data_IF_279779410582
#
_entry.id   IF_279779410582
#
_cell.length_a   1.000
_cell.length_b   1.000
_cell.length_c   1.000
_cell.angle_alpha   90.00
_cell.angle_beta   90.00
_cell.angle_gamma   90.00
#
_symmetry.space_group_name_H-M   'P 1'
#
loop_
_entity.id
_entity.type
_entity.pdbx_description
1 polymer ?
#
# COMPACT_ATOMS: atom_id res chain seq x y z
N UNK A 1 9.43 25.37 2.28
CA UNK A 1 8.33 26.21 3.29
C UNK A 1 7.25 25.08 3.67
N UNK A 2 6.64 24.52 4.51
CA UNK A 2 6.18 23.75 4.90
C UNK A 2 4.65 24.93 5.09
N UNK A 3 3.63 24.14 4.87
CA UNK A 3 2.11 24.66 5.28
C UNK A 3 1.00 23.38 5.45
N UNK A 4 0.36 23.28 6.14
CA UNK A 4 -1.08 22.79 6.02
C UNK A 4 -1.90 23.07 4.64
N UNK A 5 -3.20 22.19 4.54
CA UNK A 5 -4.32 22.95 3.77
C UNK A 5 -5.74 21.98 4.62
N UNK A 6 -6.39 22.45 4.13
CA UNK A 6 -8.11 21.72 3.84
C UNK A 6 -8.74 22.36 2.91
N UNK A 7 -9.21 21.86 1.76
CA UNK A 7 -9.73 22.68 0.71
C UNK A 7 -10.82 21.03 0.51
N UNK A 8 -12.05 21.60 0.42
CA UNK A 8 -13.30 20.80 0.07
C UNK A 8 -13.12 19.31 1.00
N UNK A 9 -13.25 18.46 0.02
CA UNK A 9 -12.93 17.35 1.42
C UNK A 9 -11.53 16.42 1.91
N UNK A 10 -10.72 17.21 0.74
CA UNK A 10 -9.51 16.86 0.99
C UNK A 10 -8.34 18.03 2.34
N UNK A 11 -7.55 17.48 2.77
CA UNK A 11 -6.59 18.14 4.07
C UNK A 11 -5.57 17.24 3.87
N UNK A 12 -4.58 17.98 4.62
CA UNK A 12 -2.89 17.23 4.71
C UNK A 12 -1.99 18.64 4.62
N UNK A 13 -1.05 18.23 4.35
CA UNK A 13 -0.09 18.73 4.73
C UNK A 13 1.27 19.24 3.23
N UNK A 14 1.48 19.99 2.46
CA UNK A 14 2.29 20.67 1.95
C UNK A 14 3.98 20.95 2.00
N UNK A 15 4.63 20.77 0.96
CA UNK A 15 6.27 21.23 0.96
C UNK A 15 6.68 21.53 -0.11
N UNK A 16 7.08 23.33 -0.18
CA UNK A 16 7.76 23.67 -1.13
C UNK A 16 9.33 23.93 -0.71
N UNK A 17 9.43 22.58 -1.42
CA UNK A 17 10.92 22.80 -2.04
C UNK A 17 11.81 22.91 -3.46
N UNK A 18 12.78 23.93 -4.06
CA UNK A 18 13.32 24.79 -2.94
C UNK A 18 11.97 25.40 -2.98
N UNK A 19 12.16 26.22 -1.53
CA UNK A 19 11.03 27.46 -1.02
C UNK A 19 10.91 28.74 -2.32
N UNK A 20 10.18 29.72 -1.90
CA UNK A 20 9.96 30.96 -3.05
C UNK A 20 11.06 31.56 -3.33
N UNK A 21 11.56 32.05 -4.26
CA UNK A 21 13.22 32.29 -4.70
C UNK A 21 12.73 34.00 -4.87
N UNK A 22 12.00 34.05 -5.32
CA UNK A 22 11.58 35.95 -6.10
C UNK A 22 9.56 35.77 -5.78
N UNK A 23 9.74 37.30 -5.48
CA UNK A 23 8.09 37.65 -6.04
C UNK A 23 7.51 37.41 -6.97
N UNK A 24 6.13 36.75 -6.82
CA UNK A 24 4.86 36.37 -8.03
C UNK A 24 6.02 35.18 -8.80
N UNK A 25 6.84 34.03 -8.26
CA UNK A 25 7.22 32.97 -9.12
C UNK A 25 6.74 31.97 -8.70
N UNK A 26 6.06 31.03 -9.91
CA UNK A 26 5.71 29.98 -9.83
C UNK A 26 6.72 28.93 -9.23
N UNK A 27 6.22 28.50 -7.66
CA UNK A 27 6.88 28.04 -7.01
C UNK A 27 6.01 26.10 -6.73
N UNK A 28 6.48 25.42 -7.23
CA UNK A 28 6.16 23.67 -7.46
C UNK A 28 6.17 23.43 -5.99
N UNK A 29 5.08 22.38 -5.48
CA UNK A 29 5.52 22.04 -4.10
C UNK A 29 4.71 20.22 -3.91
N UNK A 30 5.01 19.73 -3.16
CA UNK A 30 4.53 18.23 -3.00
C UNK A 30 3.85 18.29 -1.62
N UNK A 31 2.51 17.45 -2.06
CA UNK A 31 1.69 17.49 -0.68
C UNK A 31 1.36 16.14 -0.30
N UNK A 32 1.01 15.87 0.61
CA UNK A 32 0.00 14.28 1.17
C UNK A 32 -1.06 14.63 2.02
N UNK A 33 -1.64 14.07 2.20
CA UNK A 33 -3.13 13.80 2.51
C UNK A 33 -4.01 12.78 2.77
N UNK A 34 -5.49 13.21 3.26
CA UNK A 34 -6.75 12.36 3.23
C UNK A 34 -7.70 13.15 2.21
N UNK A 35 -8.64 12.70 1.51
CA UNK A 35 -10.04 13.20 1.70
C UNK A 35 -11.43 12.62 2.91
N UNK A 36 -11.85 13.44 2.64
CA UNK A 36 -12.82 12.85 3.59
C UNK A 36 -14.46 11.97 2.89
N UNK A 37 -14.36 11.73 1.43
CA UNK A 37 -15.26 11.53 1.01
C UNK A 37 -14.41 9.88 0.67
N UNK A 38 -13.25 9.52 1.41
CA UNK A 38 -12.05 8.70 1.54
C UNK A 38 -11.00 8.44 2.51
N UNK A 39 -11.83 8.36 3.77
CA UNK A 39 -10.85 8.85 4.82
C UNK A 39 -9.74 7.78 5.24
N UNK A 40 -10.08 6.69 4.56
CA UNK A 40 -9.13 5.49 4.66
C UNK A 40 -7.60 5.71 3.51
N UNK A 41 -7.77 6.54 2.76
CA UNK A 41 -7.28 7.14 1.33
C UNK A 41 -5.86 7.89 1.80
N UNK A 42 -4.87 7.37 1.97
CA UNK A 42 -3.77 8.62 2.10
C UNK A 42 -2.94 9.16 0.77
N UNK A 43 -3.12 10.25 0.11
CA UNK A 43 -2.69 10.96 -1.21
C UNK A 43 -1.23 11.26 -0.57
N UNK A 44 -0.23 10.47 -1.39
CA UNK A 44 1.43 10.66 -0.87
C UNK A 44 2.41 10.11 -1.95
N UNK A 45 1.75 9.97 -3.45
CA UNK A 45 2.33 9.97 -4.31
C UNK A 45 3.02 10.96 -5.14
N UNK A 46 4.24 10.36 -6.40
CA UNK A 46 4.76 11.46 -7.34
C UNK A 46 3.58 12.43 -7.74
N UNK A 47 2.56 12.21 -8.02
CA UNK A 47 1.76 13.12 -8.54
C UNK A 47 1.06 13.70 -7.96
N UNK A 48 1.13 13.61 -6.46
CA UNK A 48 0.36 14.48 -4.86
C UNK A 48 1.31 15.47 -5.19
N UNK A 49 1.53 16.61 -6.67
CA UNK A 49 2.41 17.83 -6.59
C UNK A 49 1.09 18.92 -6.48
N UNK A 50 1.51 19.88 -6.91
CA UNK A 50 0.75 20.99 -7.36
C UNK A 50 1.86 22.38 -7.62
N UNK A 51 1.34 23.69 -7.50
CA UNK A 51 2.06 25.35 -7.85
C UNK A 51 1.53 25.90 -7.17
N UNK A 52 2.02 26.87 -6.48
CA UNK A 52 1.84 27.92 -5.83
C UNK A 52 2.05 29.24 -6.27
N UNK A 53 1.42 30.45 -6.90
CA UNK A 53 2.28 31.62 -7.13
C UNK A 53 2.17 32.45 -5.59
N UNK A 54 2.63 33.37 -5.51
CA UNK A 54 2.69 34.22 -4.36
C UNK A 54 2.61 36.01 -5.16
N UNK A 55 1.30 36.11 -4.85
CA UNK A 55 1.26 38.29 -5.73
C UNK A 55 1.49 38.63 -4.53
N UNK A 56 1.48 40.15 -5.13
CA UNK A 56 1.01 41.18 -4.33
C UNK A 56 0.34 42.11 -4.16
N UNK A 57 -0.56 42.08 -3.05
CA UNK A 57 -0.28 42.28 -1.98
C UNK A 57 -0.69 40.90 -0.82
N UNK A 58 0.04 39.64 -1.52
CA UNK A 58 0.31 38.68 -0.15
C UNK A 58 -1.13 37.30 -0.47
N UNK A 59 -1.61 37.47 -2.11
CA UNK A 59 -2.58 36.71 -2.74
C UNK A 59 -2.03 35.67 -2.65
N UNK A 60 -2.20 34.62 -3.10
CA UNK A 60 -1.76 33.08 -3.92
C UNK A 60 -2.86 32.25 -4.46
N UNK A 61 -2.34 31.99 -5.36
CA UNK A 61 -3.14 31.57 -6.50
C UNK A 61 -2.20 29.75 -6.64
N UNK A 62 -2.80 29.15 -7.25
CA UNK A 62 -2.46 27.35 -7.66
C UNK A 62 -3.34 26.68 -7.96
N UNK A 63 -2.78 25.58 -7.94
CA UNK A 63 -3.69 24.01 -8.20
C UNK A 63 -2.70 22.74 -7.60
N UNK A 64 -3.76 21.89 -7.21
CA UNK A 64 -2.95 20.81 -7.03
C UNK A 64 -3.19 19.78 -7.64
N UNK A 65 -2.69 19.11 -8.00
CA UNK A 65 -2.77 17.54 -9.19
C UNK A 65 -3.53 16.87 -8.46
N UNK A 66 -4.45 16.00 -8.87
CA UNK A 66 -4.75 14.35 -8.49
C UNK A 66 -6.24 15.05 -7.68
N UNK A 67 -6.38 16.07 -7.41
CA UNK A 67 -7.61 16.56 -6.33
C UNK A 67 -7.90 16.70 -7.53
N UNK A 68 -9.55 15.81 -7.53
CA UNK A 68 -10.53 15.87 -8.72
C UNK A 68 -9.78 16.51 -10.07
N UNK A 69 -8.64 15.48 -10.45
CA UNK A 69 -8.03 15.65 -11.34
C UNK A 69 -6.78 16.81 -11.46
N UNK A 70 -7.72 18.14 -11.06
CA UNK A 70 -6.62 19.20 -11.09
C UNK A 70 -7.75 20.05 -10.29
N UNK A 71 -7.30 21.00 -9.03
CA UNK A 71 -8.07 21.62 -8.35
C UNK A 71 -7.14 23.13 -8.18
N UNK A 72 -7.96 24.19 -8.56
CA UNK A 72 -7.40 25.28 -8.74
C UNK A 72 -7.80 25.85 -7.24
N UNK A 73 -7.38 27.14 -6.48
CA UNK A 73 -7.27 27.61 -5.96
C UNK A 73 -6.78 29.25 -5.80
N UNK A 74 -7.57 29.79 -5.11
CA UNK A 74 -6.70 31.32 -4.87
C UNK A 74 -7.69 32.01 -2.99
N UNK A 75 -6.27 32.48 -2.54
CA UNK A 75 -6.67 33.32 -1.30
C UNK A 75 -5.80 34.29 -1.11
N UNK A 76 -6.81 34.80 0.18
CA UNK A 76 -6.02 36.23 -0.11
C UNK A 76 -5.61 35.61 1.80
N UNK A 77 -4.57 36.56 2.63
CA UNK A 77 -3.88 36.27 3.91
C UNK A 77 -5.08 37.01 4.68
N UNK A 78 -5.32 35.76 5.95
CA UNK A 78 -6.42 35.98 6.82
C UNK A 78 -6.11 35.82 8.16
N UNK A 79 -5.64 36.76 9.08
CA UNK A 79 -5.62 36.73 10.22
C UNK A 79 -3.93 37.42 10.55
N UNK A 80 -3.76 37.16 12.15
CA UNK A 80 -2.05 37.56 12.17
C UNK A 80 -1.34 36.70 10.96
N UNK A 81 0.02 37.71 10.67
CA UNK A 81 1.06 36.56 9.77
C UNK A 81 2.08 36.29 10.75
N UNK A 82 1.11 34.94 11.32
CA UNK A 82 2.01 34.06 11.92
C UNK A 82 0.95 32.68 11.40
N UNK A 83 1.90 31.93 11.18
CA UNK A 83 1.63 30.01 10.82
C UNK A 83 1.15 29.66 12.96
N UNK A 84 -0.19 29.42 12.86
CA UNK A 84 -0.17 28.85 14.27
C UNK A 84 0.27 27.68 14.68
N UNK A 85 0.35 26.59 13.52
CA UNK A 85 1.04 25.31 13.55
C UNK A 85 2.66 25.63 14.04
N UNK A 86 3.20 24.78 14.83
CA UNK A 86 4.80 24.19 14.89
C UNK A 86 5.15 23.36 13.51
N UNK A 87 6.35 23.78 13.33
CA UNK A 87 6.80 23.17 12.24
C UNK A 87 7.32 21.79 12.92
N UNK A 88 7.87 21.66 13.38
CA UNK A 88 7.90 19.83 13.92
C UNK A 88 6.23 18.77 13.31
N UNK A 89 5.23 20.02 14.37
CA UNK A 89 4.31 19.09 13.84
C UNK A 89 3.84 19.12 12.41
N UNK A 90 4.15 19.27 11.67
CA UNK A 90 3.77 19.63 10.11
C UNK A 90 4.41 18.89 9.47
N UNK A 91 5.92 18.54 10.08
CA UNK A 91 7.04 17.39 9.46
C UNK A 91 6.39 15.88 10.12
N UNK A 92 6.11 15.86 11.22
CA UNK A 92 5.57 14.77 11.88
C UNK A 92 4.10 14.09 11.00
N UNK A 93 3.29 15.09 10.59
CA UNK A 93 1.75 14.40 9.82
C UNK A 93 2.88 14.29 8.52
N UNK A 94 3.30 14.73 7.99
CA UNK A 94 3.73 14.40 6.62
C UNK A 94 4.80 13.15 7.11
N UNK A 95 5.53 12.94 7.48
CA UNK A 95 5.76 11.30 7.74
C UNK A 95 4.88 10.67 8.04
N UNK A 96 4.11 11.07 9.37
CA UNK A 96 2.96 9.95 9.14
C UNK A 96 1.86 9.55 8.14
N UNK A 97 1.89 10.44 7.61
CA UNK A 97 1.24 10.11 5.91
C UNK A 97 2.31 9.41 5.29
N UNK A 98 3.39 9.01 5.67
CA UNK A 98 4.25 8.51 4.49
C UNK A 98 5.10 7.00 5.19
N UNK A 99 4.58 7.24 7.03
CA UNK A 99 4.75 5.51 7.23
C UNK A 99 3.59 4.55 7.26
N UNK A 100 2.54 5.16 6.42
CA UNK A 100 0.90 4.59 6.63
C UNK A 100 0.67 4.57 7.96
N UNK A 101 0.99 5.32 9.24
CA UNK A 101 0.59 5.17 10.21
C UNK A 101 -0.75 6.66 10.41
N UNK A 102 -1.98 6.37 10.23
CA UNK A 102 -2.60 7.53 10.25
C UNK A 102 -2.26 8.53 11.54
N UNK A 103 -2.21 9.80 11.57
CA UNK A 103 -2.24 10.28 12.38
C UNK A 103 -3.42 10.28 13.34
N UNK A 104 -3.37 9.66 14.30
CA UNK A 104 -4.38 9.74 16.03
C UNK A 104 -5.06 11.00 15.98
N UNK A 105 -5.89 11.40 15.37
CA UNK A 105 -6.54 12.76 15.35
C UNK A 105 -6.90 12.72 17.01
N UNK A 106 -6.66 13.38 18.19
CA UNK A 106 -7.53 13.47 19.34
C UNK A 106 -8.70 13.14 19.15
N UNK A 107 -9.71 12.48 19.76
CA UNK A 107 -10.80 12.31 20.27
C UNK A 107 -11.30 13.14 21.15
N UNK A 108 -11.92 14.42 20.72
CA UNK A 108 -12.26 15.47 21.30
C UNK A 108 -13.73 14.76 21.65
N UNK A 109 -13.35 15.04 23.58
CA UNK A 109 -14.68 14.47 24.15
C UNK A 109 -15.96 15.06 24.24
N UNK A 110 -17.09 14.28 23.39
CA UNK A 110 -18.52 14.37 24.14
C UNK A 110 -19.18 12.80 24.81
N UNK A 111 -19.63 12.88 25.89
CA UNK A 111 -20.12 12.00 26.56
C UNK A 111 -21.44 11.34 25.98
N UNK A 112 -21.64 10.20 26.12
CA UNK A 112 -23.26 9.74 26.72
C UNK A 112 -23.47 8.34 25.98
N UNK A 113 -23.77 7.38 26.09
CA UNK A 113 -24.66 6.27 27.27
C UNK A 113 -24.56 5.31 27.39
N UNK A 114 -24.40 4.39 28.11
CA UNK A 114 -25.06 3.13 28.16
C UNK A 114 -26.00 2.78 27.59
N UNK A 115 -26.05 1.17 27.37
CA UNK A 115 -26.90 0.41 28.33
C UNK A 115 -26.98 -0.97 27.19
N UNK A 116 -26.24 -1.92 27.81
CA UNK A 116 -25.98 -3.65 28.56
C UNK A 116 -27.39 -4.66 27.56
N UNK A 117 -26.36 -5.82 27.28
CA UNK A 117 -26.89 -7.54 27.41
C UNK A 117 -27.98 -7.44 26.44
N UNK A 118 -27.71 -8.82 25.66
CA UNK A 118 -27.68 -9.74 26.19
C UNK A 118 -26.94 -11.14 25.25
N UNK A 119 -26.66 -12.14 25.88
CA UNK A 119 -26.34 -13.50 25.10
C UNK A 119 -27.22 -14.58 25.08
N UNK A 120 -27.54 -15.33 24.97
CA UNK A 120 -27.12 -16.91 25.35
C UNK A 120 -27.00 -17.63 23.92
N UNK A 121 -25.97 -18.29 24.01
CA UNK A 121 -25.40 -19.81 23.77
C UNK A 121 -26.19 -21.44 22.68
N UNK A 122 -25.38 -21.46 22.51
CA UNK A 122 -25.27 -22.85 21.20
C UNK A 122 -25.62 -24.19 22.43
N UNK A 123 -25.72 -25.27 22.35
CA UNK A 123 -25.29 -26.31 21.00
C UNK A 123 -26.52 -27.61 20.90
N UNK A 124 -25.49 -28.85 20.48
CA UNK A 124 -24.74 -29.43 19.52
C UNK A 124 -25.01 -30.16 18.28
N UNK A 125 -23.94 -30.58 18.06
CA UNK A 125 -24.33 -32.00 16.87
C UNK A 125 -23.86 -31.97 15.40
N UNK A 126 -22.66 -32.74 15.43
CA UNK A 126 -21.58 -33.10 14.38
C UNK A 126 -22.67 -34.03 13.14
N UNK A 127 -22.48 -34.18 11.97
CA UNK A 127 -21.75 -34.94 10.92
C UNK A 127 -21.40 -35.01 9.85
N UNK A 128 -20.45 -35.83 9.23
CA UNK A 128 -19.62 -35.63 8.11
C UNK A 128 -20.40 -36.20 6.86
N UNK A 129 -19.72 -35.15 5.57
CA UNK A 129 -19.85 -36.29 4.11
C UNK A 129 -19.39 -35.24 3.48
N UNK A 130 -18.66 -36.55 2.87
CA UNK A 130 -17.40 -36.22 1.69
C UNK A 130 -18.87 -35.97 0.43
N UNK A 131 -18.13 -35.74 -0.69
CA UNK A 131 -18.60 -35.48 -2.12
C UNK A 131 -19.56 -34.08 -2.77
N UNK A 132 -18.78 -33.36 -2.96
CA UNK A 132 -18.97 -33.57 -5.05
C UNK A 132 -18.15 -32.77 -5.72
N UNK A 133 -17.58 -33.06 -6.75
CA UNK A 133 -16.51 -32.29 -7.60
C UNK A 133 -18.38 -31.74 -8.75
N UNK A 134 -18.26 -30.60 -8.51
CA UNK A 134 -19.22 -29.53 -9.08
C UNK A 134 -18.10 -28.63 -9.87
N UNK A 135 -17.66 -28.39 -11.00
CA UNK A 135 -16.92 -27.32 -11.73
C UNK A 135 -17.99 -26.49 -11.52
N UNK A 136 -17.88 -25.20 -11.19
CA UNK A 136 -18.39 -24.37 -11.30
C UNK A 136 -17.90 -23.47 -12.28
N UNK A 137 -18.54 -23.47 -13.78
CA UNK A 137 -19.15 -22.77 -14.82
C UNK A 137 -18.36 -21.18 -14.14
N UNK A 138 -17.34 -20.60 -14.54
CA UNK A 138 -16.94 -19.36 -14.17
C UNK A 138 -17.51 -18.62 -15.10
N UNK A 139 -18.73 -17.69 -14.50
CA UNK A 139 -19.26 -16.82 -15.37
C UNK A 139 -18.48 -16.10 -16.04
N UNK A 140 -18.16 -15.55 -17.47
CA UNK A 140 -17.21 -15.21 -18.09
C UNK A 140 -17.04 -13.98 -17.28
N UNK A 141 -15.48 -13.39 -16.79
CA UNK A 141 -15.19 -12.23 -15.78
C UNK A 141 -15.23 -11.10 -17.13
N UNK A 142 -16.05 -9.89 -16.71
CA UNK A 142 -16.17 -8.81 -17.73
C UNK A 142 -14.91 -8.06 -17.69
N UNK A 143 -14.77 -7.80 -18.95
CA UNK A 143 -13.13 -6.96 -18.87
C UNK A 143 -12.47 -5.73 -17.86
N UNK A 144 -14.13 -5.43 -17.66
CA UNK A 144 -14.00 -3.52 -16.65
C UNK A 144 -13.79 -4.89 -15.07
N UNK A 145 -13.84 -5.87 -14.66
CA UNK A 145 -13.53 -6.20 -13.44
C UNK A 145 -12.20 -7.18 -13.47
N UNK A 146 -12.02 -7.72 -14.77
CA UNK A 146 -10.67 -8.00 -14.47
C UNK A 146 -10.13 -6.87 -14.80
N UNK A 147 -9.54 -5.87 -15.47
CA UNK A 147 -9.00 -4.53 -14.79
C UNK A 147 -8.87 -4.28 -13.65
N UNK A 148 -9.70 -4.10 -12.95
CA UNK A 148 -10.23 -3.43 -11.46
C UNK A 148 -9.55 -4.35 -10.57
N UNK A 149 -9.30 -5.76 -10.94
CA UNK A 149 -8.87 -6.82 -9.70
C UNK A 149 -7.43 -6.95 -9.87
N UNK A 150 -7.04 -6.58 -11.49
CA UNK A 150 -5.27 -6.58 -11.61
C UNK A 150 -4.72 -5.71 -11.06
N UNK A 151 -5.45 -4.00 -10.84
CA UNK A 151 -5.19 -3.39 -9.92
C UNK A 151 -5.49 -3.49 -8.96
N UNK A 152 -6.10 -4.06 -8.21
CA UNK A 152 -6.15 -4.70 -6.45
C UNK A 152 -5.46 -5.51 -6.40
N UNK A 153 -4.03 -6.67 -7.19
CA UNK A 153 -3.28 -7.21 -7.05
C UNK A 153 -1.87 -5.98 -6.64
N UNK A 154 -2.57 -5.34 -6.24
CA UNK A 154 -1.09 -4.19 -6.04
C UNK A 154 -1.28 -4.25 -4.39
N UNK A 155 -0.34 -4.49 -3.71
CA UNK A 155 -0.74 -4.36 -2.42
C UNK A 155 0.39 -5.03 -1.58
N UNK A 156 0.64 -4.46 0.16
CA UNK A 156 0.99 -5.72 1.08
C UNK A 156 0.03 -7.04 1.30
N UNK A 157 0.74 -8.51 1.08
CA UNK A 157 -0.73 -9.15 2.18
C UNK A 157 0.49 -9.83 3.12
N UNK A 158 -0.08 -9.87 4.29
CA UNK A 158 0.44 -10.93 5.33
C UNK A 158 0.57 -12.05 4.94
N UNK A 159 1.30 -12.88 4.95
CA UNK A 159 1.64 -14.32 4.89
C UNK A 159 1.89 -14.97 6.28
N UNK A 160 1.25 -16.25 6.37
CA UNK A 160 1.70 -17.03 7.41
C UNK A 160 1.92 -18.81 6.50
N UNK A 161 3.23 -19.08 7.48
CA UNK A 161 4.27 -20.08 6.84
C UNK A 161 4.37 -21.49 7.70
N UNK A 162 3.29 -22.04 8.26
CA UNK A 162 3.46 -23.49 9.60
C UNK A 162 4.75 -23.37 9.40
N UNK A 163 5.47 -24.03 8.56
CA UNK A 163 7.15 -24.77 8.54
C UNK A 163 8.01 -23.93 8.90
N UNK A 164 7.54 -22.39 9.39
CA UNK A 164 8.77 -21.17 9.90
C UNK A 164 8.35 -20.09 10.89
N UNK A 165 7.48 -20.71 11.85
CA UNK A 165 6.71 -19.94 12.68
C UNK A 165 7.77 -19.75 14.10
N UNK A 166 8.58 -20.64 13.81
CA UNK A 166 9.70 -21.02 15.42
C UNK A 166 10.56 -19.99 14.34
N UNK A 167 10.76 -19.37 13.20
CA UNK A 167 12.05 -19.11 13.25
C UNK A 167 12.20 -17.67 12.64
N UNK A 168 10.89 -16.62 13.40
CA UNK A 168 10.82 -15.65 12.86
C UNK A 168 12.05 -14.82 13.96
N UNK A 169 12.65 -13.74 13.31
CA UNK A 169 13.42 -12.80 14.37
C UNK A 169 12.65 -11.62 13.90
N UNK A 170 11.74 -11.73 15.16
CA UNK A 170 10.86 -10.13 15.47
C UNK A 170 9.43 -10.04 15.52
N UNK A 171 8.87 -8.94 16.12
CA UNK A 171 7.74 -9.49 15.93
C UNK A 171 6.77 -8.91 15.17
N UNK A 172 7.54 -8.88 13.37
CA UNK A 172 6.97 -8.12 12.60
C UNK A 172 6.23 -9.57 11.69
N UNK A 173 5.12 -8.74 11.25
CA UNK A 173 4.38 -10.11 10.15
C UNK A 173 5.29 -10.30 8.55
N UNK A 174 5.02 -12.08 8.54
CA UNK A 174 5.74 -12.39 6.94
C UNK A 174 5.06 -11.04 6.23
N UNK A 175 5.57 -11.29 5.39
CA UNK A 175 4.88 -9.94 4.35
C UNK A 175 5.07 -10.67 2.74
N UNK A 176 4.46 -10.40 1.85
CA UNK A 176 4.35 -10.60 0.77
C UNK A 176 4.08 -9.13 -0.11
N UNK A 177 4.78 -8.17 -0.51
CA UNK A 177 4.60 -6.97 -1.77
C UNK A 177 4.30 -7.44 -3.14
N UNK A 178 2.95 -6.77 -3.69
CA UNK A 178 2.72 -7.41 -5.00
C UNK A 178 2.55 -5.98 -5.57
N UNK A 179 3.30 -5.72 -6.95
CA UNK A 179 2.96 -4.63 -7.80
C UNK A 179 3.12 -5.19 -9.03
N UNK A 180 2.06 -5.27 -9.46
CA UNK A 180 1.61 -5.08 -10.73
C UNK A 180 1.97 -4.06 -11.84
N UNK A 181 3.25 -4.11 -12.84
CA UNK A 181 3.72 -2.50 -13.83
C UNK A 181 2.91 -2.93 -15.20
N UNK A 182 3.13 -2.52 -16.17
CA UNK A 182 1.88 -2.87 -17.85
C UNK A 182 2.25 -4.32 -18.25
N UNK A 183 3.67 -4.64 -17.83
CA UNK A 183 3.93 -5.79 -18.36
C UNK A 183 4.24 -7.53 -17.66
N UNK A 184 4.51 -7.21 -16.49
CA UNK A 184 4.25 -8.39 -15.54
C UNK A 184 4.28 -7.88 -14.06
N UNK A 185 4.21 -8.69 -13.10
CA UNK A 185 3.82 -8.84 -11.74
C UNK A 185 5.47 -8.92 -11.39
N UNK A 186 5.79 -7.87 -10.05
CA UNK A 186 6.58 -8.32 -9.70
C UNK A 186 6.29 -8.00 -8.00
N UNK A 187 7.39 -8.83 -7.42
CA UNK A 187 7.24 -8.58 -5.84
C UNK A 187 8.43 -8.49 -5.02
N UNK A 188 8.13 -8.33 -4.02
CA UNK A 188 8.91 -8.14 -2.77
C UNK A 188 8.48 -8.90 -1.19
N UNK A 189 9.67 -10.19 -0.45
CA UNK A 189 8.76 -11.08 -0.04
C UNK A 189 9.81 -10.36 1.95
N UNK A 190 9.67 -10.30 2.16
CA UNK A 190 9.77 -10.59 4.03
C UNK A 190 9.26 -11.79 4.76
N UNK A 191 9.90 -12.75 4.93
CA UNK A 191 9.31 -14.32 5.46
C UNK A 191 10.83 -15.15 6.19
N UNK A 192 10.62 -14.92 7.62
CA UNK A 192 11.09 -15.39 8.74
C UNK A 192 11.95 -14.93 8.47
N UNK A 193 13.47 -15.75 8.03
CA UNK A 193 14.85 -15.56 7.76
C UNK A 193 15.03 -14.66 6.43
N UNK A 194 14.19 -15.18 5.81
CA UNK A 194 14.35 -14.82 4.22
C UNK A 194 13.80 -13.25 3.96
N UNK A 195 14.82 -12.67 2.95
CA UNK A 195 14.22 -11.45 2.28
C UNK A 195 14.73 -11.39 0.78
N UNK A 196 13.90 -10.94 -0.17
CA UNK A 196 13.85 -11.11 -1.38
C UNK A 196 13.22 -10.10 -2.49
N UNK A 197 13.54 -10.57 -3.26
CA UNK A 197 12.48 -10.10 -4.48
C UNK A 197 11.59 -11.38 -5.43
N UNK A 198 10.71 -11.58 -6.09
CA UNK A 198 9.93 -11.92 -6.89
C UNK A 198 9.72 -11.19 -8.10
N UNK A 199 9.23 -12.69 -9.23
CA UNK A 199 8.88 -12.37 -10.75
C UNK A 199 8.29 -12.96 -11.11
N UNK A 200 6.70 -12.54 -11.41
CA UNK A 200 5.57 -13.71 -12.24
C UNK A 200 6.05 -13.71 -13.64
N UNK A 201 6.42 -15.08 -13.75
CA UNK A 201 6.76 -15.43 -15.39
C UNK A 201 5.39 -14.88 -16.51
N UNK A 202 4.37 -14.94 -15.55
CA UNK A 202 3.23 -14.85 -16.49
C UNK A 202 3.04 -13.16 -17.00
N UNK A 203 2.17 -12.99 -18.51
CA UNK A 203 2.40 -11.14 -18.44
C UNK A 203 0.83 -11.19 -17.90
N UNK A 204 0.95 -9.68 -17.73
CA UNK A 204 -0.44 -8.82 -16.88
C UNK A 204 -1.74 -8.81 -18.15
N UNK A 205 -1.63 -9.47 -18.80
CA UNK A 205 -2.92 -9.69 -19.50
C UNK A 205 -3.53 -11.37 -19.29
N UNK A 206 -2.38 -12.45 -18.77
CA UNK A 206 -3.17 -13.54 -18.73
C UNK A 206 -3.05 -13.74 -17.10
N UNK A 207 -3.09 -12.86 -16.71
CA UNK A 207 -3.41 -13.15 -15.00
C UNK A 207 -4.51 -13.03 -14.82
N UNK A 208 -5.31 -14.20 -13.97
CA UNK A 208 -6.55 -14.37 -13.71
C UNK A 208 -6.59 -14.88 -12.06
N UNK A 209 -8.23 -14.46 -11.34
CA UNK A 209 -8.16 -14.99 -10.42
C UNK A 209 -8.36 -16.70 -10.20
N UNK A 210 -8.06 -17.34 -9.13
CA UNK A 210 -7.99 -18.54 -8.81
C UNK A 210 -6.62 -19.54 -9.69
N UNK A 211 -6.32 -18.79 -11.00
CA UNK A 211 -4.88 -19.42 -11.77
C UNK A 211 -3.68 -19.29 -11.04
N UNK A 212 -2.62 -20.60 -11.10
CA UNK A 212 -1.92 -20.82 -10.40
C UNK A 212 -0.83 -19.65 -11.05
N UNK A 213 -0.04 -18.94 -10.88
CA UNK A 213 1.09 -17.94 -11.34
C UNK A 213 2.25 -18.01 -10.76
N UNK A 214 3.16 -18.81 -11.83
CA UNK A 214 4.54 -19.43 -11.27
C UNK A 214 5.28 -17.90 -11.40
N UNK A 215 6.41 -18.19 -10.76
CA UNK A 215 6.98 -16.63 -9.85
C UNK A 215 8.74 -17.73 -9.99
N UNK A 216 9.79 -16.34 -10.28
CA UNK A 216 11.06 -16.68 -9.85
C UNK A 216 10.67 -16.20 -8.80
N UNK A 217 12.45 -16.08 -8.02
CA UNK A 217 12.48 -15.44 -6.41
C UNK A 217 14.24 -15.29 -6.28
N UNK A 218 14.32 -14.65 -5.98
CA UNK A 218 16.23 -14.12 -5.49
C UNK A 218 15.78 -13.75 -4.22
N UNK A 219 16.99 -14.34 -3.12
CA UNK A 219 16.89 -14.03 -1.69
C UNK A 219 17.66 -14.40 -0.90
N UNK A 220 17.58 -13.76 0.24
CA UNK A 220 18.86 -14.32 0.79
C UNK A 220 18.83 -14.18 2.50
N UNK A 221 18.72 -14.83 3.34
CA UNK A 221 19.18 -15.59 4.78
C UNK A 221 19.66 -14.74 5.57
N UNK A 222 18.65 -14.41 5.98
CA UNK A 222 19.39 -12.79 7.19
C UNK A 222 20.73 -13.39 8.07
N UNK A 223 20.49 -14.62 8.31
CA UNK A 223 21.46 -15.02 9.43
C UNK A 223 23.04 -15.59 8.73
N UNK A 224 23.15 -16.45 8.04
CA UNK A 224 23.69 -16.81 7.50
C UNK A 224 24.34 -16.53 5.77
N UNK A 225 23.41 -15.39 5.64
CA UNK A 225 23.99 -14.53 4.16
C UNK A 225 24.04 -15.94 2.77
N UNK A 226 22.80 -16.96 3.36
CA UNK A 226 22.78 -17.79 2.44
C UNK A 226 21.91 -17.67 0.85
N UNK A 227 22.70 -16.83 -0.07
CA UNK A 227 22.14 -16.46 -1.57
C UNK A 227 21.14 -17.70 -1.95
N UNK A 228 20.13 -17.33 -2.77
CA UNK A 228 19.35 -18.28 -3.29
C UNK A 228 19.04 -17.46 -4.70
N UNK A 229 19.35 -18.12 -5.75
CA UNK A 229 18.99 -17.56 -6.93
C UNK A 229 17.90 -18.10 -8.26
N UNK A 230 17.35 -17.48 -8.86
CA UNK A 230 16.38 -18.13 -9.70
C UNK A 230 15.84 -18.93 -9.24
N UNK A 231 15.15 -19.34 -7.87
CA UNK A 231 14.48 -20.46 -7.55
C UNK A 231 13.18 -20.24 -7.46
N UNK A 232 12.20 -21.26 -8.25
CA UNK A 232 10.89 -20.97 -8.85
C UNK A 232 10.04 -21.06 -7.15
N UNK A 233 8.98 -20.56 -7.55
CA UNK A 233 7.57 -20.77 -6.57
C UNK A 233 6.23 -20.74 -7.70
N UNK A 234 5.25 -20.25 -7.17
CA UNK A 234 3.76 -20.59 -7.78
C UNK A 234 2.81 -19.77 -6.63
N UNK A 235 2.20 -18.66 -7.15
CA UNK A 235 1.67 -17.84 -6.05
C UNK A 235 -0.33 -18.11 -6.56
N UNK A 236 -1.31 -18.26 -6.12
CA UNK A 236 -2.33 -17.89 -6.68
C UNK A 236 -3.36 -16.94 -5.85
N UNK A 237 -4.48 -16.15 -6.47
CA UNK A 237 -5.14 -14.90 -5.21
C UNK A 237 -6.52 -15.29 -5.90
N UNK A 238 -7.19 -14.91 -5.04
CA UNK A 238 -8.93 -15.51 -5.77
C UNK A 238 -9.06 -13.88 -5.35
N UNK A 239 -10.76 -14.02 -5.89
CA UNK A 239 -11.37 -12.66 -5.80
C UNK A 239 -11.14 -11.49 -4.62
N UNK A 240 -11.14 -12.38 -3.29
CA UNK A 240 -11.27 -11.94 -1.99
C UNK A 240 -9.61 -11.42 -1.97
N UNK A 241 -8.48 -11.35 -2.95
CA UNK A 241 -7.40 -11.43 -2.45
C UNK A 241 -6.65 -11.64 -1.68
N UNK A 242 -6.79 -13.30 -0.96
CA UNK A 242 -6.35 -14.00 -0.57
C UNK A 242 -5.14 -14.78 -1.46
N UNK A 243 -3.69 -14.86 -0.84
CA UNK A 243 -2.97 -15.40 -1.73
C UNK A 243 -2.70 -16.84 -0.93
N UNK A 244 -2.36 -17.80 -2.25
CA UNK A 244 -1.76 -18.74 -1.72
C UNK A 244 -0.70 -19.48 -2.07
N UNK A 245 0.23 -20.03 -1.75
CA UNK A 245 1.19 -20.67 -3.16
C UNK A 245 2.40 -21.10 -2.10
N UNK A 246 3.35 -21.46 -2.43
CA UNK A 246 4.82 -21.81 -2.31
C UNK A 246 5.82 -21.28 -2.54
N UNK A 247 7.02 -21.41 -1.90
CA UNK A 247 8.38 -21.38 -2.47
C UNK A 247 8.80 -22.73 -2.57
N UNK A 248 9.63 -22.72 -3.87
CA UNK A 248 10.40 -24.12 -3.76
C UNK A 248 11.95 -23.49 -3.00
N UNK A 249 12.86 -24.72 -2.41
CA UNK A 249 13.60 -24.71 -1.64
C UNK A 249 14.25 -23.57 -1.26
N UNK A 250 13.21 -22.79 -0.72
CA UNK A 250 13.58 -21.67 0.39
C UNK A 250 13.66 -22.64 2.00
N UNK A 251 12.60 -23.38 2.26
CA UNK A 251 13.04 -24.45 3.45
C UNK A 251 12.14 -25.39 2.99
N UNK A 252 13.05 -26.64 3.23
CA UNK A 252 12.64 -28.29 2.89
C UNK A 252 12.57 -28.00 1.10
N UNK A 253 11.49 -28.83 1.18
CA UNK A 253 11.14 -29.26 -0.93
C UNK A 253 9.98 -28.47 -1.16
N UNK A 254 8.92 -27.57 -0.12
CA UNK A 254 8.65 -26.71 -0.48
C UNK A 254 7.89 -25.56 0.67
N UNK A 255 8.43 -24.57 0.79
CA UNK A 255 7.22 -23.74 1.79
C UNK A 255 6.63 -23.38 1.53
N UNK A 256 5.41 -24.07 2.43
CA UNK A 256 3.98 -23.08 1.95
C UNK A 256 3.49 -22.25 2.77
N UNK A 257 2.77 -20.94 1.60
CA UNK A 257 2.41 -20.01 2.54
C UNK A 257 0.26 -19.89 2.39
N UNK A 258 0.27 -19.17 3.33
CA UNK A 258 -1.10 -18.60 2.62
C UNK A 258 -1.51 -17.66 3.42
N UNK A 259 -1.91 -16.27 3.14
CA UNK A 259 -2.01 -14.80 3.37
C UNK A 259 -3.24 -14.13 2.90
N UNK A 260 -3.36 -12.95 2.90
CA UNK A 260 -4.18 -12.01 2.70
C UNK A 260 -4.01 -10.64 2.77
N UNK A 261 -4.19 -9.67 1.47
CA UNK A 261 -4.31 -8.59 1.39
C UNK A 261 -4.44 -7.28 2.47
N UNK A 262 -3.54 -6.68 3.01
CA UNK A 262 -4.24 -5.81 4.27
C UNK A 262 -4.89 -4.85 3.17
N UNK A 263 -6.15 -4.89 4.07
CA UNK A 263 -6.60 -3.38 4.44
C UNK A 263 -5.80 -2.10 3.57
N UNK A 264 -6.15 -1.56 2.87
CA UNK A 264 -5.28 -0.44 1.97
C UNK A 264 -4.89 -0.09 0.97
N UNK A 265 -4.18 0.81 0.29
CA UNK A 265 -4.55 1.24 -1.03
C UNK A 265 -4.06 0.38 -2.06
N UNK A 266 -3.95 0.46 -3.16
CA UNK A 266 -3.87 -0.63 -4.69
C UNK A 266 -2.48 -0.02 -4.74
N UNK A 267 -1.34 -0.18 -3.88
CA UNK A 267 -0.03 -0.08 -3.71
C UNK A 267 0.39 -0.73 -3.21
N UNK A 268 2.03 -1.18 -3.81
CA UNK A 268 3.30 -2.11 -2.69
C UNK A 268 3.61 -1.52 -1.67
N UNK A 269 3.30 -0.23 -1.46
CA UNK A 269 4.35 0.92 -1.00
C UNK A 269 5.59 1.29 -2.02
N UNK A 270 6.28 0.74 -2.68
CA UNK A 270 7.14 0.72 -3.78
C UNK A 270 6.94 1.38 -5.25
N UNK A 271 7.91 2.12 -6.00
CA UNK A 271 7.83 2.48 -7.03
C UNK A 271 8.40 0.77 -7.78
N UNK A 272 7.92 0.83 -9.20
CA UNK A 272 8.45 -0.20 -10.03
C UNK A 272 9.93 -0.28 -9.94
N UNK A 273 10.88 0.55 -10.19
CA UNK A 273 12.15 0.64 -10.33
C UNK A 273 12.97 0.11 -8.94
N UNK A 274 12.15 0.17 -8.08
CA UNK A 274 12.89 -0.41 -6.94
C UNK A 274 12.68 -2.09 -6.96
N UNK A 275 11.78 -2.68 -7.51
CA UNK A 275 11.57 -3.99 -8.32
C UNK A 275 12.19 -4.75 -9.05
N UNK A 276 12.16 -4.01 -9.79
CA UNK A 276 13.13 -4.33 -11.49
C UNK A 276 14.72 -3.74 -10.81
N UNK A 277 14.99 -2.88 -10.34
CA UNK A 277 16.59 -2.65 -9.91
C UNK A 277 16.53 -3.94 -8.78
N UNK A 278 16.19 -4.35 -7.70
CA UNK A 278 16.24 -4.93 -6.46
C UNK A 278 16.36 -6.57 -7.32
N UNK A 279 15.49 -6.92 -8.35
CA UNK A 279 15.46 -8.58 -8.62
C UNK A 279 16.81 -8.41 -9.28
N UNK A 280 17.64 -7.79 -10.48
CA UNK A 280 18.28 -7.60 -11.34
C UNK A 280 19.74 -7.94 -10.74
N UNK A 281 19.71 -6.87 -9.72
CA UNK A 281 20.95 -6.66 -8.95
C UNK A 281 21.30 -7.43 -7.86
N UNK A 282 20.16 -8.05 -7.18
CA UNK A 282 20.17 -8.28 -5.81
C UNK A 282 21.59 -9.43 -5.25
N UNK A 283 22.16 -9.51 -5.75
CA UNK A 283 23.65 -9.97 -5.12
C UNK A 283 24.93 -8.83 -5.82
N UNK A 284 24.68 -8.41 -6.94
CA UNK A 284 25.53 -7.36 -7.35
C UNK A 284 25.97 -6.11 -6.30
N UNK A 285 25.04 -5.81 -5.63
CA UNK A 285 25.08 -4.75 -4.51
C UNK A 285 25.28 -5.84 -2.66
#
# INVERSE_FOLDING_TARGET
MWGSFSIGSYKGVLLLDPGPKAKSSNVPFEWRGTSAGAPDVLFMGPLCVGEVRFEDPGTIQGYFDVMHGKCEFSGNPYGPRVCPEHLQELVDRWNDYGSGLMPDEHLGAAKSVATSADTPETPPGKESQEQNENGAETEPQTDDFLKKWKLQLNGVYDVACSDIEGNRTGNAPDQIRLLVDQQVCWGMFDIGIYTGYLRLDTEVSDIQPGKHLRFQWRGQETDFRLKKDNDDGAITTNDRFEVNGYFKGMVGERLVFRGRRKPGPCSSGHETNLYRYGYKNFFNN
#
